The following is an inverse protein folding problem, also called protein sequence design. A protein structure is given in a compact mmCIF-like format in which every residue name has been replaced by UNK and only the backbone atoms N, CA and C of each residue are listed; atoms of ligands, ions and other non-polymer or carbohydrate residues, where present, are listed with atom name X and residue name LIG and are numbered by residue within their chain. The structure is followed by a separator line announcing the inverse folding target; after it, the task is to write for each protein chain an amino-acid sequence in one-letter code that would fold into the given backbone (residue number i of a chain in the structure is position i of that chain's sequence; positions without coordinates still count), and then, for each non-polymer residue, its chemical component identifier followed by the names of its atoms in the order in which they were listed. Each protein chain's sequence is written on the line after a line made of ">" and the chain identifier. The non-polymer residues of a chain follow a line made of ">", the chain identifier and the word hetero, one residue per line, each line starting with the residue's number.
data_IF_420484953804
#
_entry.id   IF_420484953804
#
_cell.length_a   1.000
_cell.length_b   1.000
_cell.length_c   1.000
_cell.angle_alpha   90.00
_cell.angle_beta   90.00
_cell.angle_gamma   90.00
#
_symmetry.space_group_name_H-M   'P 1'
#
loop_
_entity.id
_entity.type
_entity.pdbx_description
1 polymer ?
#
# COMPACT_ATOMS: atom_id res chain seq x y z
N UNK A 1 18.28 -16.05 4.69
CA UNK A 1 18.12 -14.95 3.90
C UNK A 1 16.99 -14.21 4.01
N UNK A 2 17.07 -12.77 4.34
CA UNK A 2 16.03 -11.71 4.40
C UNK A 2 15.67 -12.40 2.96
N UNK A 3 14.16 -12.16 2.92
CA UNK A 3 13.15 -12.17 1.78
C UNK A 3 13.68 -10.27 1.42
N UNK A 4 13.93 -10.29 0.90
CA UNK A 4 14.09 -9.00 0.25
C UNK A 4 12.33 -8.42 -0.53
N UNK A 5 11.43 -8.39 0.78
CA UNK A 5 10.47 -7.43 0.25
C UNK A 5 10.84 -6.16 -0.50
N UNK A 6 10.67 -5.50 -1.72
CA UNK A 6 11.45 -4.70 -2.04
C UNK A 6 10.78 -3.35 -0.87
N UNK A 7 11.85 -2.21 -0.99
CA UNK A 7 12.10 -1.38 0.08
C UNK A 7 10.83 -0.99 0.62
N UNK A 8 10.52 0.03 1.61
CA UNK A 8 9.13 0.31 1.73
C UNK A 8 8.77 1.78 1.39
N UNK A 9 7.99 2.11 0.16
CA UNK A 9 7.67 3.00 -0.37
C UNK A 9 6.69 3.74 0.39
N UNK A 10 6.77 5.28 0.37
CA UNK A 10 6.63 5.75 1.43
C UNK A 10 4.80 6.01 0.85
N UNK A 11 3.62 6.11 1.77
CA UNK A 11 2.66 6.38 1.33
C UNK A 11 2.45 7.83 1.03
N UNK A 12 2.07 7.98 -0.43
CA UNK A 12 1.39 9.01 -0.80
C UNK A 12 0.06 9.16 -1.58
N UNK A 13 -1.07 9.67 -1.67
CA UNK A 13 -1.79 10.14 -2.37
C UNK A 13 -2.02 10.12 -4.11
N UNK A 14 -1.26 10.21 -4.36
CA UNK A 14 -0.50 10.55 -5.94
C UNK A 14 0.01 9.24 -5.87
N UNK A 15 0.60 8.40 -5.28
CA UNK A 15 1.75 7.13 -5.38
C UNK A 15 0.60 5.90 -5.84
N UNK A 16 0.84 5.16 -7.21
CA UNK A 16 0.11 4.04 -7.37
C UNK A 16 1.16 2.39 -6.63
N UNK A 17 -0.35 1.93 -5.75
CA UNK A 17 0.47 0.97 -5.68
C UNK A 17 -0.09 -0.51 -6.13
N UNK A 18 0.51 -1.32 -5.78
CA UNK A 18 0.53 -2.78 -6.48
C UNK A 18 -0.01 -3.83 -5.28
N UNK A 19 -0.59 -5.30 -5.60
CA UNK A 19 -0.98 -6.36 -4.57
C UNK A 19 0.93 -6.53 -4.17
N UNK A 20 0.91 -6.93 -2.35
CA UNK A 20 2.01 -7.29 -1.97
C UNK A 20 3.00 -6.07 -1.92
N UNK A 21 2.89 -4.74 -2.08
CA UNK A 21 3.90 -3.74 -2.00
C UNK A 21 3.62 -3.54 -0.39
N UNK A 22 4.88 -2.48 0.10
CA UNK A 22 5.44 -2.37 1.29
C UNK A 22 5.35 -1.13 1.43
N UNK A 23 4.35 -0.55 2.23
CA UNK A 23 3.81 0.86 2.29
C UNK A 23 4.26 1.57 3.52
N UNK A 24 5.06 2.34 4.05
CA UNK A 24 5.14 3.02 5.34
C UNK A 24 4.38 4.39 5.13
N UNK A 25 3.20 4.72 6.54
CA UNK A 25 2.99 5.13 6.42
C UNK A 25 2.65 6.05 7.92
N UNK A 26 3.07 7.32 7.96
CA UNK A 26 4.06 8.07 9.25
C UNK A 26 2.97 7.55 10.51
N UNK A 27 1.80 7.74 9.75
CA UNK A 27 0.40 7.65 11.10
C UNK A 27 0.92 6.13 11.45
N UNK A 28 0.78 5.08 10.69
CA UNK A 28 0.17 3.60 10.61
C UNK A 28 1.31 2.80 11.00
N UNK A 29 2.71 3.41 10.46
CA UNK A 29 3.62 2.59 10.23
C UNK A 29 3.46 1.70 9.62
N UNK A 30 5.25 0.84 8.85
CA UNK A 30 4.63 -0.06 7.92
C UNK A 30 3.75 -1.22 7.89
N UNK A 31 3.33 -1.07 6.47
CA UNK A 31 2.12 -2.04 6.35
C UNK A 31 2.35 -3.28 4.77
N UNK A 32 1.64 -3.84 4.25
CA UNK A 32 1.71 -4.30 3.06
C UNK A 32 0.25 -4.07 2.18
N UNK A 33 0.28 -3.99 0.72
CA UNK A 33 -0.85 -3.98 0.41
C UNK A 33 -1.64 -5.58 0.25
N UNK A 34 -2.67 -5.87 0.63
CA UNK A 34 -2.97 -7.02 0.52
C UNK A 34 -4.16 -6.97 -0.27
N UNK A 35 -5.06 -5.86 -1.21
CA UNK A 35 -6.16 -5.57 -2.01
C UNK A 35 -5.91 -4.32 -2.77
N UNK A 36 -6.23 -4.31 -3.57
CA UNK A 36 -6.70 -3.24 -4.86
C UNK A 36 -7.83 -3.19 -4.90
N UNK A 37 -8.98 -2.23 -4.14
CA UNK A 37 -10.07 -1.21 -4.33
C UNK A 37 -9.93 -0.15 -5.44
N UNK A 38 -10.96 -0.18 -6.44
CA UNK A 38 -11.65 0.50 -7.39
C UNK A 38 -10.03 1.18 -7.81
N UNK A 39 -10.01 2.23 -8.62
CA UNK A 39 -9.20 2.13 -9.61
C UNK A 39 -7.71 3.22 -8.70
N UNK A 40 -8.10 3.97 -7.35
CA UNK A 40 -7.83 5.05 -6.92
C UNK A 40 -7.67 4.24 -5.24
N UNK A 41 -8.27 3.38 -4.79
CA UNK A 41 -7.75 2.38 -3.58
C UNK A 41 -7.05 1.48 -3.21
N UNK A 42 -6.60 1.20 -1.89
CA UNK A 42 -6.09 0.24 -1.77
C UNK A 42 -6.06 -0.23 -0.26
N UNK A 43 -6.26 -1.50 0.10
CA UNK A 43 -6.67 -2.05 1.51
C UNK A 43 -4.74 -2.64 1.93
N UNK A 44 -5.04 -1.75 3.05
CA UNK A 44 -3.10 -2.24 3.81
C UNK A 44 -3.02 -2.79 4.67
N UNK A 45 -2.47 -3.90 5.10
CA UNK A 45 -2.28 -4.75 6.10
C UNK A 45 -1.66 -3.69 7.12
N UNK A 46 -2.04 -3.23 8.12
CA UNK A 46 -0.84 -2.74 9.28
C UNK A 46 -0.96 -3.30 10.18
N UNK A 47 0.03 -3.57 11.47
CA UNK A 47 0.57 -3.91 12.43
C UNK A 47 -1.07 -3.44 13.21
N UNK A 48 -1.18 -2.81 13.37
CA UNK A 48 -2.63 -1.85 13.78
C UNK A 48 -4.04 -3.06 13.63
N UNK A 49 -3.91 -3.37 11.83
CA UNK A 49 -4.76 -3.97 11.84
C UNK A 49 -5.24 -3.09 10.05
N UNK A 50 -6.44 -4.03 9.09
CA UNK A 50 -6.65 -3.37 8.25
C UNK A 50 -6.97 -1.60 7.55
N UNK A 51 -6.70 -1.02 6.86
CA UNK A 51 -6.80 0.47 6.51
C UNK A 51 -7.42 0.49 5.15
N UNK A 52 -8.32 0.55 4.42
CA UNK A 52 -8.43 1.47 3.50
C UNK A 52 -7.94 2.83 3.32
N UNK A 53 -7.07 3.16 2.19
CA UNK A 53 -6.54 4.32 2.28
C UNK A 53 -6.87 4.40 0.30
N UNK A 54 -6.67 5.81 0.02
CA UNK A 54 -7.02 6.63 -1.75
C UNK A 54 -4.93 6.16 -1.72
N UNK A 55 -5.47 6.21 -2.87
CA UNK A 55 -3.54 6.30 -3.93
C UNK A 55 -3.62 6.96 -5.02
N UNK A 56 -2.97 7.04 -5.67
CA UNK A 56 -2.42 7.39 -7.01
C UNK A 56 -3.49 6.45 -8.37
N UNK A 57 -4.40 7.07 -9.24
CA UNK A 57 -5.29 6.60 -10.27
C UNK A 57 -4.69 5.72 -11.10
N UNK A 58 -4.67 4.60 -10.62
CA UNK A 58 -4.59 3.21 -11.62
C UNK A 58 -5.23 3.42 -13.42
N UNK A 59 -4.86 2.97 -14.14
CA UNK A 59 -5.93 3.07 -15.14
C UNK A 59 -5.73 1.17 -15.60
N UNK A 60 -6.91 0.98 -14.85
CA UNK A 60 -7.54 -0.40 -15.08
C UNK A 60 -7.99 -0.76 -16.50
N UNK A 61 -7.13 -1.01 -17.08
CA UNK A 61 -7.34 -1.12 -18.86
C UNK A 61 -8.80 -2.17 -18.99
#
# INVERSE_FOLDING_TARGET
>A
MARSHGDPKPYTIDTVFELDDVVEHSKFGTGYVSELIDNDKVKIMFQCGEKMLRCGLRNVA
#
